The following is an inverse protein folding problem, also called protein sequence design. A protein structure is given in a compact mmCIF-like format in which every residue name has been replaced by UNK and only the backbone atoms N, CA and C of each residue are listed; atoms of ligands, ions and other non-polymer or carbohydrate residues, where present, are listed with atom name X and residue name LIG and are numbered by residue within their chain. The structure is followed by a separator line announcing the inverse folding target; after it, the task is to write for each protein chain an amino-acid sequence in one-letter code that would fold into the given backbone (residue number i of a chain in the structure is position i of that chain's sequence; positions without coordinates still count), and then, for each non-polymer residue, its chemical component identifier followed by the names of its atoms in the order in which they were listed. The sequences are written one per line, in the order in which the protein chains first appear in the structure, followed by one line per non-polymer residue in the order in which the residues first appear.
data_IF_465001400386
#
_entry.id   IF_465001400386
#
_cell.length_a   1.000
_cell.length_b   1.000
_cell.length_c   1.000
_cell.angle_alpha   90.00
_cell.angle_beta   90.00
_cell.angle_gamma   90.00
#
_symmetry.space_group_name_H-M   'P 1'
#
loop_
_entity.id
_entity.type
_entity.pdbx_description
1 polymer ?
#
# COMPACT_ATOMS: atom_id res chain seq x y z
N UNK A 1 -36.89 30.58 -48.82
CA UNK A 1 -37.21 29.83 -50.00
C UNK A 1 -36.44 28.91 -50.59
N UNK A 2 -37.77 27.56 -49.85
CA UNK A 2 -38.88 27.33 -51.12
C UNK A 2 -38.91 27.09 -52.83
N UNK A 3 -38.55 25.76 -52.39
CA UNK A 3 -39.38 25.08 -54.55
C UNK A 3 -39.53 23.95 -53.96
N UNK A 4 -41.02 23.86 -53.39
CA UNK A 4 -41.73 22.31 -54.23
C UNK A 4 -41.32 21.29 -54.81
N UNK A 5 -41.86 20.51 -54.20
CA UNK A 5 -43.27 19.72 -54.52
C UNK A 5 -43.58 19.36 -55.58
N UNK A 6 -43.67 17.37 -55.70
CA UNK A 6 -44.54 17.23 -56.74
C UNK A 6 -44.35 15.46 -56.27
N UNK A 7 -44.76 14.68 -55.67
CA UNK A 7 -46.50 14.78 -55.89
C UNK A 7 -46.68 12.90 -55.50
N UNK A 8 -48.03 13.16 -54.97
CA UNK A 8 -49.45 11.37 -55.09
C UNK A 8 -48.68 10.23 -54.38
N UNK A 9 -48.65 9.79 -53.70
CA UNK A 9 -49.32 8.01 -53.39
C UNK A 9 -49.85 7.12 -54.52
N UNK A 10 -49.65 6.33 -54.40
CA UNK A 10 -49.91 5.29 -54.36
C UNK A 10 -49.64 3.77 -54.42
N UNK A 11 -49.92 3.10 -52.86
CA UNK A 11 -50.07 1.70 -52.30
C UNK A 11 -49.91 0.72 -53.29
N UNK A 12 -49.43 -0.25 -52.98
CA UNK A 12 -49.88 -1.55 -53.08
C UNK A 12 -48.67 -2.67 -52.22
N UNK A 13 -48.96 -2.95 -51.27
CA UNK A 13 -48.77 -4.35 -50.53
C UNK A 13 -47.45 -5.54 -51.28
N UNK A 14 -46.67 -5.82 -50.39
CA UNK A 14 -46.98 -7.24 -50.02
C UNK A 14 -45.28 -7.83 -50.26
N UNK A 15 -44.59 -8.41 -48.94
CA UNK A 15 -43.89 -9.57 -48.81
C UNK A 15 -42.59 -9.87 -49.50
N UNK A 16 -41.95 -10.42 -48.60
CA UNK A 16 -41.04 -11.77 -48.29
C UNK A 16 -39.73 -10.65 -47.51
N UNK A 17 -39.36 -10.72 -46.28
CA UNK A 17 -38.14 -10.68 -45.28
C UNK A 17 -36.96 -11.74 -46.35
N UNK A 18 -36.11 -11.05 -46.43
CA UNK A 18 -34.83 -11.52 -47.17
C UNK A 18 -33.94 -11.60 -45.73
N UNK A 19 -34.21 -12.98 -45.14
CA UNK A 19 -33.18 -13.02 -44.22
C UNK A 19 -31.59 -14.09 -45.22
N UNK A 20 -30.77 -12.97 -44.46
CA UNK A 20 -29.49 -13.35 -45.02
C UNK A 20 -28.87 -15.19 -44.57
N UNK A 21 -29.08 -15.54 -45.76
CA UNK A 21 -28.94 -16.88 -45.55
C UNK A 21 -26.86 -16.87 -45.80
N UNK A 22 -26.18 -18.10 -44.94
CA UNK A 22 -25.45 -18.53 -44.81
C UNK A 22 -25.13 -19.11 -45.86
N UNK A 23 -23.86 -18.63 -46.68
CA UNK A 23 -23.01 -18.98 -48.10
C UNK A 23 -21.83 -20.24 -47.49
N UNK A 24 -22.22 -20.83 -46.81
CA UNK A 24 -21.41 -21.76 -45.91
C UNK A 24 -21.67 -23.36 -46.72
N UNK A 25 -21.43 -24.08 -47.31
CA UNK A 25 -21.94 -25.28 -47.61
C UNK A 25 -22.74 -26.51 -46.99
N UNK A 26 -22.75 -26.00 -45.71
CA UNK A 26 -22.95 -27.16 -44.60
C UNK A 26 -24.70 -27.20 -44.48
N UNK A 27 -24.89 -28.27 -43.97
CA UNK A 27 -26.36 -28.59 -43.93
C UNK A 27 -27.31 -28.06 -42.94
N UNK A 28 -28.41 -27.41 -43.15
CA UNK A 28 -28.75 -26.06 -42.14
C UNK A 28 -28.59 -27.02 -40.27
N UNK A 29 -28.81 -28.52 -40.44
CA UNK A 29 -29.34 -29.32 -39.15
C UNK A 29 -27.78 -28.93 -38.41
N UNK A 30 -26.94 -28.88 -38.64
CA UNK A 30 -25.37 -28.76 -38.30
C UNK A 30 -24.92 -27.91 -38.27
N UNK A 31 -25.43 -26.44 -38.79
CA UNK A 31 -25.37 -25.23 -38.35
C UNK A 31 -26.35 -24.36 -36.62
N UNK A 32 -27.46 -25.27 -36.81
CA UNK A 32 -28.17 -25.03 -35.58
C UNK A 32 -27.29 -25.47 -34.67
N UNK A 33 -26.99 -26.94 -34.81
CA UNK A 33 -26.23 -27.61 -33.88
C UNK A 33 -25.21 -27.05 -33.26
N UNK A 34 -24.16 -26.50 -33.79
CA UNK A 34 -23.04 -25.90 -33.83
C UNK A 34 -23.45 -24.68 -32.85
N UNK A 35 -24.24 -23.89 -33.08
CA UNK A 35 -24.68 -22.38 -32.49
C UNK A 35 -25.03 -22.60 -30.95
N UNK A 36 -25.99 -24.11 -30.92
CA UNK A 36 -27.16 -24.75 -29.98
C UNK A 36 -26.14 -25.44 -28.71
N UNK A 37 -24.92 -26.05 -29.37
CA UNK A 37 -23.71 -26.54 -28.24
C UNK A 37 -22.82 -25.01 -27.92
N UNK A 38 -22.24 -24.44 -29.22
CA UNK A 38 -21.66 -23.43 -28.37
C UNK A 38 -22.21 -22.46 -27.49
N UNK A 39 -23.93 -22.03 -27.86
CA UNK A 39 -24.36 -21.08 -26.36
C UNK A 39 -24.36 -22.26 -25.15
N UNK A 40 -24.61 -23.41 -25.36
CA UNK A 40 -24.68 -24.11 -24.33
C UNK A 40 -23.34 -24.16 -23.26
N UNK A 41 -22.38 -24.04 -23.74
CA UNK A 41 -21.20 -24.50 -23.40
C UNK A 41 -20.75 -22.98 -22.96
N UNK A 42 -21.31 -21.97 -23.41
CA UNK A 42 -21.31 -20.68 -23.17
C UNK A 42 -22.03 -20.47 -21.17
N UNK A 43 -23.29 -20.93 -21.72
CA UNK A 43 -24.22 -20.88 -20.49
C UNK A 43 -23.54 -21.39 -19.22
N UNK A 44 -23.14 -23.31 -19.73
CA UNK A 44 -22.68 -23.89 -18.42
C UNK A 44 -20.89 -23.39 -17.90
N UNK A 45 -20.46 -22.75 -18.37
CA UNK A 45 -18.69 -21.84 -18.60
C UNK A 45 -19.16 -21.01 -17.35
N UNK A 46 -20.53 -20.01 -17.69
CA UNK A 46 -21.15 -18.91 -17.00
C UNK A 46 -21.45 -19.51 -15.57
N UNK A 47 -22.31 -20.53 -15.52
CA UNK A 47 -22.68 -20.86 -14.21
C UNK A 47 -21.83 -21.60 -13.48
N UNK A 48 -20.59 -22.63 -14.16
CA UNK A 48 -19.72 -23.18 -13.17
C UNK A 48 -18.60 -21.80 -13.03
N UNK A 49 -18.54 -20.65 -13.31
CA UNK A 49 -17.85 -19.04 -12.99
C UNK A 49 -18.76 -18.76 -11.45
N UNK A 50 -19.83 -18.69 -12.44
CA UNK A 50 -20.68 -18.37 -10.59
C UNK A 50 -20.73 -19.15 -9.35
N UNK A 51 -20.78 -20.47 -9.71
CA UNK A 51 -20.60 -21.37 -8.83
C UNK A 51 -18.91 -21.41 -8.15
N UNK A 52 -18.21 -21.07 -8.43
CA UNK A 52 -16.92 -20.92 -7.70
C UNK A 52 -15.75 -22.18 -7.94
N UNK A 53 -16.18 -23.04 -8.58
CA UNK A 53 -15.57 -24.41 -8.36
C UNK A 53 -14.37 -24.82 -9.38
N UNK A 54 -14.25 -23.95 -10.48
CA UNK A 54 -12.53 -24.05 -11.19
C UNK A 54 -12.82 -22.37 -12.48
N UNK A 55 -12.17 -21.79 -11.99
CA UNK A 55 -12.19 -20.59 -13.01
C UNK A 55 -11.65 -21.32 -14.66
N UNK A 56 -10.11 -21.59 -14.51
CA UNK A 56 -9.35 -21.78 -16.28
C UNK A 56 -10.64 -23.08 -16.54
N UNK A 57 -11.21 -24.05 -16.15
CA UNK A 57 -12.29 -24.87 -16.37
C UNK A 57 -13.28 -24.22 -17.07
N UNK A 58 -14.27 -22.80 -16.50
CA UNK A 58 -14.67 -22.09 -16.62
C UNK A 58 -14.61 -21.49 -18.05
N UNK A 59 -13.43 -20.77 -17.80
CA UNK A 59 -13.16 -19.34 -19.04
C UNK A 59 -12.68 -20.29 -20.54
N UNK A 60 -12.02 -21.72 -20.30
CA UNK A 60 -11.97 -22.43 -21.25
C UNK A 60 -13.17 -22.61 -22.17
N UNK A 61 -14.49 -23.50 -20.74
CA UNK A 61 -15.54 -23.76 -21.35
C UNK A 61 -16.21 -22.86 -22.19
N UNK A 62 -16.56 -21.49 -22.17
CA UNK A 62 -16.38 -20.23 -22.39
C UNK A 62 -16.30 -19.81 -23.91
N UNK A 63 -14.97 -19.93 -23.32
CA UNK A 63 -13.80 -19.82 -25.03
C UNK A 63 -14.40 -20.85 -25.91
N UNK A 64 -14.38 -21.91 -26.05
CA UNK A 64 -14.74 -23.27 -26.58
C UNK A 64 -16.38 -22.91 -27.52
N UNK A 65 -17.14 -22.28 -25.98
CA UNK A 65 -18.35 -22.25 -26.57
C UNK A 65 -18.67 -21.33 -27.92
N UNK A 66 -17.80 -20.37 -27.44
CA UNK A 66 -17.93 -18.64 -28.25
C UNK A 66 -17.21 -19.01 -29.57
N UNK A 67 -16.30 -20.12 -29.23
CA UNK A 67 -15.20 -20.37 -30.56
C UNK A 67 -16.24 -20.98 -31.54
N UNK A 68 -17.01 -22.01 -31.15
CA UNK A 68 -18.06 -23.09 -31.87
C UNK A 68 -18.97 -22.18 -32.44
N UNK A 69 -19.72 -21.09 -31.81
CA UNK A 69 -20.42 -20.47 -32.51
C UNK A 69 -20.24 -19.30 -33.53
N UNK A 70 -18.93 -18.67 -33.42
CA UNK A 70 -17.81 -18.06 -34.38
C UNK A 70 -17.61 -18.86 -35.96
N UNK A 71 -17.29 -20.00 -35.16
CA UNK A 71 -17.10 -21.10 -36.20
C UNK A 71 -18.26 -21.34 -37.17
N UNK A 72 -19.55 -21.48 -37.09
CA UNK A 72 -20.82 -21.57 -37.04
C UNK A 72 -21.00 -20.40 -38.71
N UNK A 73 -20.89 -19.49 -38.09
CA UNK A 73 -20.83 -18.00 -39.08
C UNK A 73 -20.30 -18.03 -39.62
N UNK A 74 -19.00 -18.87 -40.08
CA UNK A 74 -18.25 -18.75 -41.16
C UNK A 74 -16.95 -17.80 -40.62
N UNK A 75 -16.00 -18.61 -40.16
CA UNK A 75 -14.43 -17.69 -39.72
C UNK A 75 -14.14 -16.10 -40.56
N UNK A 76 -14.85 -15.75 -41.15
CA UNK A 76 -14.56 -14.00 -41.51
C UNK A 76 -15.10 -12.73 -40.31
N UNK A 77 -14.52 -13.33 -39.11
CA UNK A 77 -14.75 -12.18 -38.53
C UNK A 77 -13.20 -12.08 -37.96
N UNK A 78 -12.89 -10.77 -38.38
CA UNK A 78 -11.73 -10.27 -38.34
C UNK A 78 -11.81 -8.87 -37.54
N UNK A 79 -11.02 -8.83 -36.61
CA UNK A 79 -10.97 -7.28 -35.54
C UNK A 79 -9.90 -6.85 -35.67
N UNK A 80 -9.99 -5.55 -35.74
CA UNK A 80 -8.83 -4.65 -35.72
C UNK A 80 -8.35 -4.12 -34.26
N UNK A 81 -7.77 -4.20 -33.52
CA UNK A 81 -7.69 -3.65 -32.28
C UNK A 81 -6.31 -3.34 -31.82
N UNK A 82 -5.85 -2.41 -31.45
CA UNK A 82 -4.52 -1.54 -31.23
C UNK A 82 -3.53 -2.09 -32.44
N UNK A 83 -3.79 -1.97 -33.51
CA UNK A 83 -2.42 -2.12 -34.47
C UNK A 83 -2.35 -4.02 -34.94
N UNK A 84 -3.05 -4.78 -34.53
CA UNK A 84 -2.92 -6.17 -34.25
C UNK A 84 -4.26 -6.81 -35.23
N UNK A 85 -4.13 -7.22 -36.37
CA UNK A 85 -5.31 -8.21 -36.91
C UNK A 85 -5.63 -9.54 -36.42
N UNK A 86 -6.76 -10.16 -35.87
CA UNK A 86 -6.56 -11.44 -35.79
C UNK A 86 -7.87 -11.76 -36.56
N UNK A 87 -7.77 -13.20 -37.19
CA UNK A 87 -8.15 -13.92 -37.89
C UNK A 87 -9.15 -14.85 -37.73
N UNK A 88 -9.95 -15.58 -37.78
CA UNK A 88 -10.58 -17.12 -37.52
C UNK A 88 -11.27 -17.02 -36.11
N UNK A 89 -11.99 -17.99 -35.90
CA UNK A 89 -12.64 -18.46 -34.39
C UNK A 89 -12.08 -19.37 -33.44
N UNK A 90 -10.81 -19.49 -33.97
CA UNK A 90 -10.18 -20.10 -32.73
C UNK A 90 -8.82 -19.35 -32.13
N UNK A 91 -8.19 -18.47 -33.29
CA UNK A 91 -7.72 -17.17 -32.48
C UNK A 91 -8.62 -16.23 -31.81
N UNK A 92 -10.10 -16.16 -32.19
CA UNK A 92 -11.02 -14.95 -31.33
C UNK A 92 -10.80 -16.03 -30.22
N UNK A 93 -11.46 -17.49 -29.84
CA UNK A 93 -11.51 -18.12 -28.75
C UNK A 93 -9.94 -18.06 -27.34
N UNK A 94 -8.72 -17.97 -28.15
CA UNK A 94 -7.39 -18.04 -27.60
C UNK A 94 -7.51 -16.72 -27.21
N UNK A 95 -7.55 -15.54 -27.89
CA UNK A 95 -7.62 -14.07 -27.23
C UNK A 95 -8.74 -13.81 -26.01
N UNK A 96 -9.64 -14.05 -26.27
CA UNK A 96 -10.65 -14.11 -25.48
C UNK A 96 -10.47 -14.81 -23.72
N UNK A 97 -9.50 -16.27 -24.10
CA UNK A 97 -9.08 -16.88 -22.67
C UNK A 97 -8.32 -15.68 -22.27
N UNK A 98 -7.33 -15.15 -22.73
CA UNK A 98 -6.29 -14.71 -22.53
C UNK A 98 -6.36 -13.53 -21.56
N UNK A 99 -7.53 -12.60 -22.07
CA UNK A 99 -8.34 -11.68 -21.73
C UNK A 99 -9.13 -12.16 -20.57
N UNK A 100 -9.56 -12.75 -20.43
CA UNK A 100 -11.02 -13.33 -19.46
C UNK A 100 -9.69 -13.78 -18.39
N UNK A 101 -8.31 -14.24 -18.67
CA UNK A 101 -7.24 -14.80 -17.33
C UNK A 101 -6.73 -13.52 -17.18
N UNK A 102 -6.61 -12.46 -17.79
CA UNK A 102 -5.92 -10.81 -17.45
C UNK A 102 -7.33 -10.39 -16.27
N UNK A 103 -8.11 -10.31 -16.96
CA UNK A 103 -9.65 -9.36 -15.88
C UNK A 103 -10.11 -10.41 -14.47
N UNK A 104 -10.05 -11.65 -14.66
CA UNK A 104 -10.20 -12.53 -13.39
C UNK A 104 -9.40 -12.92 -12.86
N UNK A 105 -8.26 -12.58 -11.41
CA UNK A 105 -7.19 -12.75 -11.32
C UNK A 105 -7.15 -14.37 -10.61
N UNK A 106 -6.57 -15.25 -10.27
CA UNK A 106 -6.73 -16.54 -9.80
C UNK A 106 -6.89 -16.34 -8.60
N UNK A 107 -8.24 -17.57 -8.15
CA UNK A 107 -8.65 -17.59 -7.34
C UNK A 107 -8.99 -17.11 -6.22
N UNK A 108 -9.71 -17.94 -4.61
CA UNK A 108 -9.52 -16.78 -3.57
C UNK A 108 -8.10 -16.55 -3.09
N UNK A 109 -8.34 -14.93 -2.73
CA UNK A 109 -6.65 -14.17 -2.59
C UNK A 109 -6.41 -15.19 -1.47
N UNK A 110 -4.86 -15.56 -1.66
CA UNK A 110 -4.31 -16.32 -0.23
C UNK A 110 -4.43 -15.13 1.01
N UNK A 111 -5.19 -15.88 2.04
CA UNK A 111 -5.41 -14.95 3.45
C UNK A 111 -4.39 -15.83 4.62
N UNK A 112 -3.67 -14.94 4.79
CA UNK A 112 -3.16 -15.03 6.38
C UNK A 112 -3.61 -14.81 7.16
N UNK A 113 -3.98 -15.67 8.41
CA UNK A 113 -5.21 -15.53 9.10
C UNK A 113 -4.45 -15.65 10.67
N UNK A 114 -4.15 -14.25 11.54
CA UNK A 114 -3.64 -14.26 13.51
C UNK A 114 -4.79 -13.74 14.07
N UNK A 115 -4.04 -14.34 15.28
CA UNK A 115 -4.94 -13.87 16.66
C UNK A 115 -3.88 -13.65 17.63
N UNK A 116 -4.67 -11.90 18.14
CA UNK A 116 -3.69 -11.30 19.07
C UNK A 116 -4.23 -11.43 20.21
N UNK A 117 -3.57 -12.19 21.52
CA UNK A 117 -4.75 -12.48 22.95
C UNK A 117 -3.96 -11.61 23.53
N UNK A 118 -3.77 -11.20 25.10
CA UNK A 118 -3.34 -10.01 25.66
C UNK A 118 -4.50 -9.53 26.81
N UNK A 119 -3.80 -8.61 27.33
CA UNK A 119 -4.06 -7.45 28.23
C UNK A 119 -4.22 -5.99 27.70
N UNK A 120 -5.37 -6.05 27.06
CA UNK A 120 -6.26 -4.88 25.95
C UNK A 120 -6.44 -3.82 27.20
N UNK A 121 -6.80 -3.70 28.59
CA UNK A 121 -7.32 -3.06 29.29
C UNK A 121 -6.90 -1.45 29.14
N UNK A 122 -5.71 -0.88 28.31
CA UNK A 122 -5.49 -0.07 28.37
C UNK A 122 -5.19 0.84 27.17
N UNK A 123 -5.95 -0.67 26.07
CA UNK A 123 -5.27 -0.12 24.93
C UNK A 123 -7.02 0.39 24.02
N UNK A 124 -7.03 1.97 23.74
CA UNK A 124 -8.25 2.24 22.57
C UNK A 124 -8.32 1.85 21.69
N UNK A 125 -7.31 1.32 20.41
CA UNK A 125 -7.19 0.71 19.43
C UNK A 125 -5.63 0.64 19.21
N UNK A 126 -5.83 -0.83 18.08
CA UNK A 126 -4.57 -1.13 17.52
C UNK A 126 -4.73 -1.20 16.29
N UNK A 127 -3.46 -0.90 15.32
CA UNK A 127 -3.51 -1.21 14.08
C UNK A 127 -2.48 -1.79 13.40
N UNK A 128 -2.23 -2.60 12.61
CA UNK A 128 -1.12 -3.68 12.36
C UNK A 128 -0.78 -3.40 10.82
N UNK A 129 0.30 -2.87 10.31
CA UNK A 129 0.79 -2.54 9.37
C UNK A 129 2.07 -3.06 8.70
N UNK A 130 1.95 -3.63 7.69
CA UNK A 130 2.69 -4.34 6.74
C UNK A 130 3.66 -3.38 5.95
N UNK A 131 2.97 -3.52 4.49
CA UNK A 131 2.88 -2.41 3.15
C UNK A 131 1.61 -1.44 3.18
N UNK A 132 0.46 -2.05 3.53
CA UNK A 132 -0.41 -1.68 3.74
C UNK A 132 -1.51 -2.06 5.31
N UNK A 133 -2.73 -1.42 5.98
CA UNK A 133 -2.77 -1.91 7.24
C UNK A 133 -3.64 -3.38 6.82
N UNK A 134 -3.32 -4.59 7.91
CA UNK A 134 -4.07 -5.38 7.81
C UNK A 134 -5.91 -5.19 8.24
N UNK A 135 -6.39 -5.97 7.55
CA UNK A 135 -7.98 -5.53 8.36
C UNK A 135 -8.16 -6.48 9.92
N UNK A 136 -8.55 -6.27 10.65
CA UNK A 136 -8.62 -6.15 11.95
C UNK A 136 -10.19 -6.65 12.81
N UNK A 137 -10.49 -7.28 13.40
CA UNK A 137 -11.38 -7.37 13.98
C UNK A 137 -11.25 -7.55 15.58
N UNK A 138 -11.93 -7.21 16.62
CA UNK A 138 -12.33 -6.90 17.86
C UNK A 138 -13.17 -7.95 18.01
N UNK A 139 -12.85 -9.56 18.48
CA UNK A 139 -13.68 -9.67 19.58
C UNK A 139 -14.37 -9.87 20.71
N UNK A 140 -15.16 -8.91 21.36
CA UNK A 140 -15.64 -8.34 22.14
C UNK A 140 -15.87 -9.26 23.45
N UNK A 141 -16.47 -10.41 23.04
CA UNK A 141 -16.61 -11.92 24.62
C UNK A 141 -15.29 -12.55 24.43
N UNK A 142 -14.21 -12.42 23.56
CA UNK A 142 -12.84 -12.90 24.37
C UNK A 142 -12.24 -12.63 24.32
N UNK A 143 -12.15 -11.08 23.81
CA UNK A 143 -10.88 -10.04 24.52
C UNK A 143 -10.16 -10.63 23.81
N UNK A 144 -10.06 -11.20 22.27
CA UNK A 144 -9.00 -11.35 21.52
C UNK A 144 -9.35 -10.27 20.04
N UNK A 145 -8.11 -9.96 19.39
CA UNK A 145 -8.05 -9.57 18.29
C UNK A 145 -7.95 -10.31 17.00
N UNK A 146 -8.77 -10.68 15.88
CA UNK A 146 -8.43 -11.34 14.97
C UNK A 146 -7.74 -10.49 13.81
N UNK A 147 -6.73 -10.74 13.02
CA UNK A 147 -6.14 -10.08 11.63
C UNK A 147 -6.56 -11.12 10.51
N UNK A 148 -6.43 -10.21 9.16
CA UNK A 148 -6.37 -10.58 8.59
C UNK A 148 -5.39 -9.65 7.24
N UNK A 149 -4.14 -10.88 6.31
CA UNK A 149 -3.93 -10.08 5.52
C UNK A 149 -4.02 -10.95 4.37
N UNK A 150 -3.93 -9.88 3.35
CA UNK A 150 -4.04 -10.26 1.69
C UNK A 150 -2.83 -11.12 1.30
N UNK A 151 -3.06 -12.02 0.47
CA UNK A 151 -1.48 -12.52 0.32
C UNK A 151 -1.20 -13.65 0.56
N UNK A 152 0.03 -14.36 -0.10
CA UNK A 152 0.15 -15.42 0.67
C UNK A 152 1.71 -15.28 1.89
N UNK A 153 2.09 -13.41 2.00
CA UNK A 153 3.39 -13.25 2.44
C UNK A 153 2.94 -11.98 2.96
N UNK A 154 3.95 -11.59 4.01
CA UNK A 154 4.12 -10.34 4.56
C UNK A 154 5.19 -9.69 2.92
N UNK A 155 4.65 -8.30 2.88
CA UNK A 155 5.03 -7.56 1.87
C UNK A 155 6.64 -6.86 2.44
N UNK A 156 6.30 -5.95 3.61
CA UNK A 156 7.82 -5.25 3.65
C UNK A 156 8.40 -5.71 4.50
N UNK A 157 9.93 -4.92 4.86
CA UNK A 157 10.90 -5.92 5.61
C UNK A 157 10.57 -5.27 7.08
N UNK A 158 10.26 -5.02 7.38
CA UNK A 158 9.39 -4.12 8.99
C UNK A 158 7.67 -3.82 9.07
N UNK A 159 6.79 -4.89 9.99
CA UNK A 159 5.95 -5.19 10.51
C UNK A 159 5.79 -3.99 11.17
N UNK A 160 4.94 -3.08 11.37
CA UNK A 160 4.91 -2.50 12.69
C UNK A 160 3.40 -2.61 13.12
N UNK A 161 3.42 -2.49 14.69
CA UNK A 161 1.55 -2.27 15.45
C UNK A 161 1.93 -1.22 15.90
N UNK A 162 0.76 -0.37 15.37
CA UNK A 162 0.61 1.27 15.99
C UNK A 162 -0.47 0.95 17.53
N UNK A 163 -0.63 1.16 18.66
CA UNK A 163 -0.86 1.26 19.53
C UNK A 163 -1.63 1.99 20.28
N UNK A 164 -2.80 2.80 19.72
CA UNK A 164 -3.35 3.94 20.61
C UNK A 164 -3.56 3.63 22.35
N UNK A 165 -3.75 4.28 23.11
CA UNK A 165 -4.25 4.15 24.41
C UNK A 165 -5.51 4.74 25.00
N UNK A 166 -6.00 4.82 25.89
CA UNK A 166 -7.23 5.42 26.56
C UNK A 166 -6.02 6.56 27.90
N UNK A 167 -4.63 6.13 27.60
CA UNK A 167 -4.07 7.02 28.63
C UNK A 167 -4.38 8.31 28.09
N UNK A 168 -4.47 9.43 28.94
CA UNK A 168 -4.20 11.15 28.43
C UNK A 168 -3.14 11.35 29.09
N UNK A 169 -2.27 10.75 29.18
CA UNK A 169 -0.50 11.35 30.10
C UNK A 169 0.11 11.37 28.80
N UNK A 170 0.92 12.70 28.41
CA UNK A 170 2.01 12.89 27.45
C UNK A 170 2.52 11.67 27.23
N UNK A 171 3.24 11.45 26.13
CA UNK A 171 4.15 10.07 26.03
C UNK A 171 3.16 8.55 26.24
N UNK A 172 2.24 8.33 26.73
CA UNK A 172 1.22 7.23 27.17
C UNK A 172 0.18 7.47 26.09
N UNK A 173 -0.24 8.21 25.34
CA UNK A 173 -1.23 8.12 24.65
C UNK A 173 -1.01 7.24 23.19
N UNK A 174 -0.01 7.08 22.69
CA UNK A 174 0.60 5.92 21.53
C UNK A 174 1.77 5.79 21.51
N UNK A 175 2.23 4.58 21.07
CA UNK A 175 3.14 4.10 21.01
C UNK A 175 3.35 3.05 19.81
N UNK A 176 4.72 2.80 19.11
CA UNK A 176 4.51 1.85 18.14
C UNK A 176 5.63 0.59 18.43
N UNK A 177 5.09 -0.60 17.92
CA UNK A 177 6.06 -2.05 18.40
C UNK A 177 6.61 -2.52 16.73
N UNK A 178 7.60 -2.62 16.30
CA UNK A 178 8.26 -2.72 15.38
C UNK A 178 9.06 -4.38 15.43
N UNK A 179 9.07 -5.07 14.21
CA UNK A 179 8.94 -6.31 14.23
C UNK A 179 10.21 -6.55 12.79
N UNK A 180 10.37 -7.36 12.37
CA UNK A 180 11.52 -7.72 11.69
C UNK A 180 10.51 -8.86 10.73
N UNK A 181 9.73 -8.66 9.33
CA UNK A 181 9.03 -9.02 8.16
C UNK A 181 9.80 -10.72 8.25
N UNK A 182 10.95 -10.92 8.11
CA UNK A 182 11.62 -11.89 7.64
C UNK A 182 11.52 -13.06 8.94
N UNK A 183 11.52 -12.59 10.15
CA UNK A 183 11.29 -13.24 11.37
C UNK A 183 9.94 -13.86 11.31
N UNK A 184 8.76 -12.94 11.37
CA UNK A 184 7.62 -12.93 11.08
C UNK A 184 7.24 -13.82 10.45
N UNK A 185 7.43 -13.89 9.19
CA UNK A 185 7.29 -14.50 7.90
C UNK A 185 7.63 -16.34 7.76
N UNK A 186 9.11 -16.22 8.65
CA UNK A 186 9.48 -17.51 9.23
C UNK A 186 8.26 -18.29 9.96
N UNK A 187 7.19 -17.58 10.27
CA UNK A 187 6.20 -18.44 11.41
C UNK A 187 4.97 -18.43 10.90
N UNK A 188 4.52 -18.11 9.51
CA UNK A 188 3.47 -17.80 8.80
C UNK A 188 4.17 -19.31 8.11
N UNK A 189 3.05 -20.16 8.69
CA UNK A 189 2.84 -21.82 7.85
C UNK A 189 1.19 -21.60 7.29
N UNK A 190 1.80 -22.03 5.71
CA UNK A 190 0.15 -21.81 5.29
C UNK A 190 -0.80 -22.68 5.56
N UNK A 191 -1.95 -22.27 5.61
CA UNK A 191 -3.15 -22.76 6.21
C UNK A 191 -3.42 -23.06 7.99
N UNK A 192 -2.49 -22.22 9.19
CA UNK A 192 -2.50 -22.35 10.22
C UNK A 192 -2.15 -20.84 10.96
N UNK A 193 -3.53 -20.35 11.50
CA UNK A 193 -3.75 -19.29 12.25
C UNK A 193 -2.83 -18.91 13.45
N UNK A 194 -1.70 -17.83 13.18
CA UNK A 194 -0.75 -17.40 14.28
C UNK A 194 -1.74 -16.73 14.96
N UNK A 195 -0.71 -17.42 16.25
CA UNK A 195 -1.17 -16.89 17.84
C UNK A 195 0.09 -16.03 18.66
N UNK A 196 -0.65 -14.69 18.95
CA UNK A 196 0.49 -13.81 19.25
C UNK A 196 -0.43 -13.78 20.83
N UNK A 197 0.85 -12.94 21.54
CA UNK A 197 0.54 -12.72 22.76
C UNK A 197 0.91 -11.69 23.14
N UNK A 198 -0.03 -10.27 23.06
CA UNK A 198 0.78 -8.98 23.36
C UNK A 198 0.88 -8.48 24.73
N UNK A 199 1.67 -7.75 25.12
CA UNK A 199 2.33 -7.66 26.69
C UNK A 199 2.34 -6.05 26.83
N UNK A 200 1.15 -5.47 27.70
CA UNK A 200 1.42 -3.63 27.32
C UNK A 200 2.55 -3.44 27.99
N UNK A 201 2.94 -3.89 28.98
CA UNK A 201 3.42 -3.44 30.52
C UNK A 201 5.00 -3.65 29.97
N UNK A 202 5.27 -4.70 29.13
CA UNK A 202 6.78 -4.44 28.32
C UNK A 202 6.29 -4.19 27.20
N UNK A 203 5.47 -3.71 26.87
CA UNK A 203 5.46 -3.14 24.92
C UNK A 203 6.02 -3.78 24.30
N UNK A 204 5.33 -5.35 24.09
CA UNK A 204 5.54 -6.66 23.42
C UNK A 204 4.78 -7.27 22.87
N UNK A 205 5.27 -7.87 21.93
CA UNK A 205 4.08 -9.24 21.13
C UNK A 205 5.09 -10.09 20.86
N UNK A 206 4.59 -11.78 21.30
CA UNK A 206 5.24 -12.22 21.23
C UNK A 206 4.58 -13.46 20.61
N UNK A 207 5.65 -14.83 20.46
CA UNK A 207 5.11 -16.00 19.99
C UNK A 207 5.39 -17.09 20.53
N UNK A 208 5.24 -17.45 21.79
CA UNK A 208 5.38 -18.46 22.32
C UNK A 208 6.66 -17.74 23.53
N UNK A 209 8.32 -18.16 23.68
CA UNK A 209 9.18 -17.25 23.96
C UNK A 209 9.65 -16.18 23.13
N UNK A 210 9.46 -16.03 22.03
CA UNK A 210 9.86 -15.43 20.80
C UNK A 210 9.51 -14.07 20.49
N UNK A 211 10.15 -12.90 20.77
CA UNK A 211 9.45 -11.85 20.71
C UNK A 211 9.63 -11.40 19.01
N UNK A 212 8.17 -11.09 18.63
CA UNK A 212 7.75 -10.69 17.16
C UNK A 212 8.19 -9.34 17.34
N UNK A 213 7.34 -8.46 17.83
CA UNK A 213 7.60 -7.04 18.04
C UNK A 213 8.10 -6.62 19.39
N UNK A 214 8.95 -4.97 19.39
CA UNK A 214 8.72 -4.44 20.71
C UNK A 214 8.82 -3.45 20.16
N UNK A 215 8.71 -2.32 20.88
CA UNK A 215 9.21 -0.96 21.53
C UNK A 215 10.56 -0.62 21.27
N UNK A 216 11.13 -0.03 19.72
CA UNK A 216 12.01 0.14 19.92
C UNK A 216 12.85 1.86 19.99
N UNK A 217 13.64 1.70 21.11
CA UNK A 217 14.70 2.35 21.31
C UNK A 217 15.42 3.45 20.39
N UNK A 218 16.43 2.51 19.66
CA UNK A 218 17.62 2.23 19.20
C UNK A 218 16.72 2.09 17.45
N UNK A 219 17.50 3.07 16.40
CA UNK A 219 17.50 2.50 15.03
C UNK A 219 18.39 1.24 15.37
N UNK A 220 17.86 0.14 14.08
CA UNK A 220 17.95 -0.61 13.63
C UNK A 220 18.64 -0.84 12.46
N UNK A 221 19.75 -1.23 11.99
CA UNK A 221 20.55 -1.24 10.09
C UNK A 221 20.01 -2.01 9.99
N UNK A 222 19.02 -1.74 9.00
CA UNK A 222 18.09 -2.84 8.15
C UNK A 222 19.13 -2.79 7.09
N UNK A 223 19.15 -4.33 5.77
CA UNK A 223 20.39 -3.60 4.79
C UNK A 223 19.67 -2.61 4.69
N UNK A 224 20.60 -1.80 4.12
CA UNK A 224 20.30 -0.68 3.12
C UNK A 224 19.43 -0.87 1.98
N UNK A 225 17.84 -0.55 1.60
CA UNK A 225 17.70 -0.50 0.51
C UNK A 225 18.13 -0.36 -0.63
N UNK A 226 18.92 -1.31 -0.87
CA UNK A 226 19.44 -1.55 -2.54
C UNK A 226 18.30 -1.01 -2.96
N UNK A 227 17.81 0.27 -3.79
CA UNK A 227 17.19 0.80 -4.48
C UNK A 227 16.85 -0.35 -5.99
N UNK A 228 16.17 -1.57 -6.14
CA UNK A 228 16.23 -2.29 -6.95
C UNK A 228 15.23 -1.33 -8.19
N UNK A 229 15.56 -1.17 -8.37
CA UNK A 229 14.33 0.07 -9.61
C UNK A 229 14.52 -1.23 -10.81
N UNK A 230 13.72 -2.45 -10.61
CA UNK A 230 13.69 -3.55 -11.22
C UNK A 230 12.35 -3.72 -11.54
N UNK A 231 11.25 -2.98 -11.67
CA UNK A 231 9.96 -3.15 -12.73
C UNK A 231 10.15 -3.22 -14.09
N UNK A 232 11.02 -4.30 -14.51
CA UNK A 232 10.91 -5.22 -15.40
C UNK A 232 9.90 -5.94 -16.00
N UNK A 233 8.50 -5.32 -15.13
CA UNK A 233 6.85 -5.70 -15.93
C UNK A 233 7.08 -5.94 -17.69
N UNK A 234 7.22 -6.86 -17.76
CA UNK A 234 6.87 -6.98 -19.80
C UNK A 234 5.65 -5.86 -19.74
N UNK A 235 5.88 -5.00 -20.90
CA UNK A 235 4.99 -4.16 -21.61
C UNK A 235 3.60 -5.11 -21.61
N UNK A 236 3.21 -6.12 -21.45
CA UNK A 236 2.29 -6.42 -21.60
C UNK A 236 1.56 -7.36 -19.61
N UNK A 237 1.88 -6.81 -19.06
CA UNK A 237 1.88 -6.65 -17.50
C UNK A 237 0.90 -5.40 -17.41
N UNK A 238 -0.71 -6.28 -17.87
CA UNK A 238 -1.47 -5.33 -17.26
C UNK A 238 -2.32 -5.27 -16.29
N UNK A 239 -1.39 -5.48 -15.10
CA UNK A 239 -1.81 -5.20 -13.47
C UNK A 239 -2.68 -4.27 -13.51
N UNK A 240 -3.95 -4.51 -12.96
CA UNK A 240 -4.88 -3.53 -12.77
C UNK A 240 -4.24 -2.38 -12.43
N UNK A 241 -4.20 -1.04 -13.29
CA UNK A 241 -3.52 -0.11 -12.84
C UNK A 241 -4.99 0.47 -12.36
N UNK A 242 -5.73 0.48 -11.14
CA UNK A 242 -5.61 1.78 -10.33
C UNK A 242 -5.42 3.35 -11.02
N UNK A 243 -5.88 3.55 -12.09
CA UNK A 243 -5.62 4.76 -12.89
C UNK A 243 -5.21 5.53 -11.28
N UNK A 244 -3.61 5.68 -11.46
CA UNK A 244 -3.17 6.97 -10.42
C UNK A 244 -4.27 8.17 -10.46
N UNK A 245 -5.37 8.09 -9.91
CA UNK A 245 -6.83 9.04 -10.40
C UNK A 245 -5.92 10.34 -9.55
N UNK A 246 -5.35 10.95 -10.48
CA UNK A 246 -4.99 12.85 -10.30
C UNK A 246 -5.24 13.08 -9.05
N UNK A 247 -4.75 13.15 -7.70
CA UNK A 247 -6.10 13.07 -6.40
C UNK A 247 -5.57 14.53 -6.29
N UNK A 248 -6.74 15.06 -6.23
CA UNK A 248 -6.26 16.94 -6.00
C UNK A 248 -5.21 17.03 -4.84
N UNK A 249 -4.06 17.95 -5.37
CA UNK A 249 -3.39 18.29 -4.01
C UNK A 249 -4.54 19.07 -2.98
N UNK A 250 -3.68 18.32 -2.34
CA UNK A 250 -4.35 18.54 -0.87
C UNK A 250 -4.48 20.08 -0.54
N UNK A 251 -5.34 20.41 0.06
CA UNK A 251 -5.51 22.21 0.03
C UNK A 251 -5.29 22.61 1.36
N UNK A 252 -4.98 24.16 1.33
CA UNK A 252 -4.21 24.54 2.74
C UNK A 252 -5.12 24.31 3.63
N UNK A 253 -6.38 24.61 3.75
CA UNK A 253 -7.62 24.44 4.71
C UNK A 253 -7.78 22.89 5.00
N UNK A 254 -7.47 22.51 3.80
CA UNK A 254 -7.41 20.28 4.51
C UNK A 254 -6.40 19.87 5.14
N UNK A 255 -4.84 20.95 4.73
CA UNK A 255 -3.84 20.99 5.81
C UNK A 255 -4.20 21.40 7.13
N UNK A 256 -4.29 22.56 7.50
CA UNK A 256 -4.62 23.10 8.71
C UNK A 256 -5.42 22.79 9.66
N UNK A 257 -6.60 22.35 9.11
CA UNK A 257 -7.94 20.91 9.49
C UNK A 257 -6.97 19.29 9.93
N UNK A 258 -6.11 19.44 9.21
CA UNK A 258 -5.59 17.82 10.08
C UNK A 258 -4.62 18.33 10.91
N UNK A 259 -3.98 19.57 11.14
CA UNK A 259 -2.90 20.09 11.99
C UNK A 259 -3.88 20.13 13.68
N UNK A 260 -4.96 20.87 12.97
CA UNK A 260 -5.67 21.24 13.95
C UNK A 260 -6.12 19.65 14.88
N UNK A 261 -6.09 18.37 14.12
CA UNK A 261 -7.14 17.57 14.34
C UNK A 261 -5.94 16.60 15.26
N UNK A 262 -4.22 16.87 15.16
CA UNK A 262 -3.52 15.86 15.70
C UNK A 262 -3.85 16.70 17.34
N UNK A 263 -4.44 17.93 17.75
CA UNK A 263 -4.87 17.70 19.29
C UNK A 263 -6.14 17.32 19.76
N UNK A 264 -6.85 16.71 18.77
CA UNK A 264 -8.45 16.43 18.71
C UNK A 264 -8.19 15.23 20.09
N UNK A 265 -9.30 14.71 21.33
CA UNK A 265 -9.02 14.19 22.70
C UNK A 265 -9.54 13.19 21.48
N UNK A 266 -9.94 12.57 20.52
CA UNK A 266 -10.66 11.36 19.57
C UNK A 266 -9.21 10.76 18.85
N UNK A 267 -8.81 9.95 19.68
CA UNK A 267 -7.50 8.95 19.13
C UNK A 267 -7.88 8.63 17.81
N UNK A 268 -9.22 8.31 16.71
CA UNK A 268 -9.59 8.11 15.73
C UNK A 268 -8.48 9.59 14.87
N UNK A 269 -9.75 10.01 15.22
CA UNK A 269 -9.68 12.08 14.66
C UNK A 269 -8.16 12.29 14.00
N UNK A 270 -6.85 12.00 15.66
CA UNK A 270 -5.89 12.06 15.43
C UNK A 270 -4.98 11.42 14.81
N UNK A 271 -5.47 10.16 14.21
CA UNK A 271 -4.36 9.14 13.35
C UNK A 271 -4.87 9.29 12.14
N UNK A 272 -6.62 10.03 11.88
CA UNK A 272 -6.72 10.48 10.53
C UNK A 272 -6.03 11.55 10.14
N UNK A 273 -5.83 12.04 11.11
CA UNK A 273 -5.09 13.71 10.66
C UNK A 273 -3.39 13.28 10.45
N UNK A 274 -3.11 12.32 11.30
CA UNK A 274 -1.47 11.75 10.63
C UNK A 274 -1.54 11.46 9.01
N UNK A 275 -2.62 9.95 9.12
CA UNK A 275 -2.57 9.80 7.42
C UNK A 275 -2.89 10.78 6.75
N UNK A 276 -3.66 11.84 6.97
CA UNK A 276 -3.98 12.85 6.14
C UNK A 276 -2.79 13.44 5.39
N UNK A 277 -2.09 13.93 6.69
CA UNK A 277 -0.75 14.11 6.35
C UNK A 277 0.58 13.77 5.68
N UNK A 278 -0.04 12.45 5.82
CA UNK A 278 1.29 11.29 4.71
C UNK A 278 0.81 11.54 3.43
N UNK A 279 -0.75 11.29 3.60
CA UNK A 279 -1.44 11.47 1.94
C UNK A 279 -1.14 12.62 1.34
N UNK A 280 -0.82 13.62 2.27
CA UNK A 280 -0.99 15.12 1.38
C UNK A 280 0.36 15.15 0.72
N UNK A 281 1.07 14.54 1.03
CA UNK A 281 2.59 14.35 0.48
C UNK A 281 3.31 15.84 1.04
N UNK A 282 4.42 15.80 0.16
CA UNK A 282 5.54 16.89 0.39
C UNK A 282 4.95 18.42 0.57
N UNK A 283 3.94 18.60 -0.27
CA UNK A 283 3.29 19.54 -0.20
C UNK A 283 3.03 20.57 1.18
N UNK A 284 2.77 19.56 2.36
CA UNK A 284 2.30 19.66 3.51
C UNK A 284 3.56 19.90 4.55
N UNK A 285 4.87 19.60 4.33
CA UNK A 285 5.59 19.94 5.01
C UNK A 285 6.02 21.17 5.48
N UNK A 286 6.06 22.25 4.88
CA UNK A 286 6.20 23.44 5.11
C UNK A 286 5.10 23.83 6.44
N UNK A 287 3.73 23.13 6.23
CA UNK A 287 3.04 23.50 6.99
C UNK A 287 3.09 22.99 8.78
N UNK A 288 3.73 21.80 8.34
CA UNK A 288 3.62 20.67 9.35
C UNK A 288 5.21 21.07 10.53
N UNK A 289 6.29 21.49 9.49
CA UNK A 289 7.04 21.99 10.26
C UNK A 289 6.89 23.58 10.91
N UNK A 290 6.57 24.65 10.05
CA UNK A 290 5.71 25.70 11.19
C UNK A 290 4.54 25.33 12.39
N UNK A 291 4.11 24.73 12.01
CA UNK A 291 3.17 24.11 13.43
C UNK A 291 4.27 23.22 14.61
N UNK A 292 5.23 22.79 14.17
CA UNK A 292 6.04 22.27 14.81
C UNK A 292 6.75 23.41 15.68
N UNK A 293 7.17 24.17 14.84
CA UNK A 293 8.09 25.50 15.25
C UNK A 293 7.55 26.71 16.04
N UNK A 294 5.74 26.41 16.13
CA UNK A 294 4.97 27.23 16.49
C UNK A 294 4.53 26.51 18.29
N UNK A 295 4.60 25.43 18.15
CA UNK A 295 4.24 24.25 19.60
C UNK A 295 5.29 23.51 19.29
N UNK A 296 6.83 23.64 19.80
CA UNK A 296 7.92 22.44 19.89
C UNK A 296 7.47 21.76 20.75
N UNK A 297 7.11 21.89 22.13
CA UNK A 297 6.97 21.03 23.32
C UNK A 297 5.08 20.35 23.35
N UNK A 298 4.57 20.91 22.10
CA UNK A 298 3.07 20.57 22.43
C UNK A 298 3.48 18.80 21.61
N UNK A 299 3.50 17.46 22.69
CA UNK A 299 3.58 16.11 22.46
C UNK A 299 2.34 15.64 21.04
N UNK A 300 1.48 16.05 21.11
CA UNK A 300 0.63 15.30 19.68
C UNK A 300 1.10 16.29 18.47
N UNK A 301 1.13 17.63 18.26
CA UNK A 301 1.69 17.85 17.06
C UNK A 301 3.21 17.29 17.30
N UNK A 302 4.09 17.49 17.90
CA UNK A 302 5.15 16.86 17.97
C UNK A 302 5.45 15.86 17.20
N UNK A 303 4.86 14.35 18.00
CA UNK A 303 4.53 12.91 17.58
C UNK A 303 3.96 13.10 16.25
N UNK A 304 2.70 13.73 15.74
CA UNK A 304 2.02 13.74 14.92
C UNK A 304 3.42 14.12 13.50
N UNK A 305 4.03 15.07 13.70
CA UNK A 305 4.61 15.94 12.72
C UNK A 305 6.02 14.87 12.20
N UNK A 306 6.53 14.08 13.46
CA UNK A 306 7.90 13.11 13.34
C UNK A 306 7.36 11.90 12.46
N UNK A 307 5.87 11.64 13.00
CA UNK A 307 5.39 9.99 12.45
C UNK A 307 4.86 10.56 11.12
N UNK A 308 4.52 11.74 10.59
CA UNK A 308 3.64 12.08 9.15
C UNK A 308 5.59 11.73 8.26
N UNK A 309 6.17 12.71 8.58
CA UNK A 309 7.76 12.89 8.15
C UNK A 309 8.42 11.36 7.66
N UNK A 310 8.22 10.31 9.03
CA UNK A 310 8.59 8.95 8.83
C UNK A 310 8.29 8.23 8.13
N UNK A 311 6.60 8.48 7.94
CA UNK A 311 5.94 7.47 6.97
C UNK A 311 5.66 7.77 5.74
N UNK A 312 6.36 9.30 5.38
CA UNK A 312 6.14 9.81 4.37
C UNK A 312 7.56 9.30 3.37
N UNK A 313 8.87 9.30 3.96
CA UNK A 313 9.78 8.51 3.38
C UNK A 313 9.77 7.05 3.39
N UNK A 314 9.27 6.39 4.46
CA UNK A 314 8.86 4.79 4.34
C UNK A 314 8.34 4.19 3.14
N UNK A 315 7.52 4.86 3.09
CA UNK A 315 6.36 4.93 1.64
C UNK A 315 6.84 5.21 0.54
N UNK A 316 7.63 6.17 0.18
CA UNK A 316 8.35 6.30 -0.87
C UNK A 316 9.58 6.92 -0.58
N UNK A 317 11.20 6.03 -0.45
CA UNK A 317 12.72 6.24 -0.40
C UNK A 317 12.68 7.95 -1.51
N UNK A 318 12.07 7.30 -2.80
CA UNK A 318 12.55 8.95 -3.21
C UNK A 318 12.18 10.09 -3.21
N UNK A 319 11.15 10.12 -2.18
CA UNK A 319 10.90 11.72 -1.66
C UNK A 319 11.99 12.39 -1.18
N UNK A 320 13.02 11.23 -0.74
CA UNK A 320 14.05 11.90 0.37
C UNK A 320 14.73 13.26 -0.06
N UNK A 321 15.00 13.53 -1.68
CA UNK A 321 15.57 14.51 -1.86
C UNK A 321 14.82 16.15 -2.02
N UNK A 322 13.40 15.75 -2.49
CA UNK A 322 12.08 16.65 -2.41
C UNK A 322 11.65 17.11 -0.87
N UNK A 323 11.56 16.30 -0.11
CA UNK A 323 11.75 16.22 1.20
C UNK A 323 12.43 17.36 1.67
N UNK A 324 13.63 16.89 2.21
CA UNK A 324 15.16 18.00 2.14
C UNK A 324 14.84 19.20 1.43
N UNK A 325 14.63 19.31 0.57
CA UNK A 325 14.31 20.70 -0.32
C UNK A 325 12.93 21.40 0.36
N UNK A 326 12.49 20.94 1.10
CA UNK A 326 11.33 22.20 1.99
C UNK A 326 11.52 22.20 3.53
N UNK A 327 12.91 21.27 3.58
CA UNK A 327 13.38 21.80 5.22
C UNK A 327 14.06 22.91 4.73
N UNK A 328 14.72 24.14 5.56
CA UNK A 328 15.25 24.83 5.95
C UNK A 328 15.96 24.40 7.21
N UNK A 329 17.10 25.41 7.31
CA UNK A 329 18.37 25.31 8.54
C UNK A 329 17.39 25.03 9.37
N UNK A 330 16.43 25.53 9.67
CA UNK A 330 16.19 25.85 11.32
C UNK A 330 15.07 24.64 11.77
N UNK A 331 14.93 23.89 10.87
CA UNK A 331 13.94 22.57 10.97
C UNK A 331 14.80 21.49 11.76
N UNK A 332 16.05 21.52 11.37
CA UNK A 332 17.22 20.60 11.52
C UNK A 332 17.29 20.77 13.29
N UNK A 333 17.82 21.63 14.05
CA UNK A 333 17.83 21.96 15.77
C UNK A 333 16.60 21.13 16.14
N UNK A 334 15.10 21.24 15.59
CA UNK A 334 13.79 20.75 16.12
C UNK A 334 13.96 19.07 15.89
N UNK A 335 14.22 18.88 14.58
CA UNK A 335 14.14 17.33 14.30
C UNK A 335 15.30 16.58 15.20
N UNK A 336 16.10 16.94 15.69
CA UNK A 336 17.40 16.30 15.81
C UNK A 336 17.07 16.41 17.72
N UNK A 337 16.59 17.53 18.10
CA UNK A 337 15.82 16.69 19.23
C UNK A 337 14.64 16.66 19.46
N UNK A 338 13.69 15.91 18.53
CA UNK A 338 12.64 15.07 18.87
C UNK A 338 13.64 13.72 18.62
N UNK A 339 14.56 13.54 17.95
CA UNK A 339 15.67 12.17 17.62
C UNK A 339 16.23 11.96 19.16
N UNK A 340 16.03 12.96 20.29
CA UNK A 340 16.37 12.93 21.43
C UNK A 340 15.38 12.94 22.63
N UNK A 341 14.18 12.48 22.20
CA UNK A 341 13.28 13.28 23.00
C UNK A 341 13.14 11.81 23.84
N UNK A 342 12.53 12.15 25.18
CA UNK A 342 12.24 11.13 25.97
C UNK A 342 11.23 10.18 25.92
N UNK A 343 10.47 10.52 24.51
CA UNK A 343 9.40 9.38 24.36
C UNK A 343 10.20 8.56 23.34
N UNK A 344 10.20 7.19 23.22
CA UNK A 344 10.98 6.52 22.53
C UNK A 344 9.97 6.43 21.12
N UNK A 345 8.72 6.30 20.89
CA UNK A 345 7.92 6.43 19.84
C UNK A 345 8.53 7.91 19.09
N UNK A 346 8.07 9.01 19.72
CA UNK A 346 8.74 10.57 18.89
C UNK A 346 10.32 9.99 18.44
N UNK A 347 11.10 9.47 19.57
CA UNK A 347 12.68 9.39 19.67
C UNK A 347 13.09 8.39 18.15
N UNK A 348 12.06 7.37 17.98
CA UNK A 348 12.29 6.38 16.76
C UNK A 348 11.94 6.96 15.21
N UNK A 349 10.63 8.01 15.80
CA UNK A 349 10.92 8.61 13.98
C UNK A 349 10.96 9.43 13.77
N UNK A 350 11.34 10.42 14.54
CA UNK A 350 12.54 11.54 13.95
C UNK A 350 13.66 10.79 13.56
N UNK A 351 14.47 9.93 14.46
CA UNK A 351 15.46 9.45 14.07
C UNK A 351 15.38 8.94 12.93
N UNK A 352 14.23 7.51 12.59
CA UNK A 352 14.47 6.97 11.15
C UNK A 352 14.08 7.81 9.90
N UNK A 353 13.43 9.08 9.79
CA UNK A 353 12.95 9.99 9.29
C UNK A 353 14.71 10.51 8.64
N UNK A 354 15.59 11.02 9.93
CA UNK A 354 16.74 12.01 9.97
C UNK A 354 17.50 10.78 8.83
N UNK A 355 17.75 9.82 9.74
CA UNK A 355 18.21 8.63 9.27
C UNK A 355 18.08 8.35 7.41
N UNK A 356 16.73 8.09 7.23
CA UNK A 356 16.24 7.81 5.56
C UNK A 356 16.96 9.04 4.93
N UNK A 357 16.16 10.65 5.27
CA UNK A 357 16.45 11.65 4.84
C UNK A 357 17.94 12.02 4.12
N UNK A 358 18.89 11.43 5.05
CA UNK A 358 20.67 11.53 5.02
C UNK A 358 20.96 12.55 4.56
N UNK A 359 19.85 14.30 4.80
CA UNK A 359 20.57 15.15 4.97
C UNK A 359 22.32 15.76 5.46
N UNK A 360 22.93 16.58 4.72
CA UNK A 360 24.27 17.05 5.45
C UNK A 360 23.84 18.03 6.45
N UNK A 361 22.62 18.37 6.57
CA UNK A 361 22.70 19.55 7.63
C UNK A 361 22.45 19.40 9.40
N UNK A 362 22.10 18.02 8.98
CA UNK A 362 22.04 16.93 10.41
C UNK A 362 23.24 16.99 11.04
N UNK A 363 24.64 16.74 10.51
CA UNK A 363 25.90 16.51 10.56
C UNK A 363 25.95 16.80 11.95
N UNK A 364 26.50 18.09 11.90
CA UNK A 364 26.79 18.72 13.09
C UNK A 364 26.25 18.66 14.15
N UNK A 365 24.77 18.92 14.27
CA UNK A 365 23.69 19.11 15.29
C UNK A 365 23.87 17.11 15.86
N UNK A 366 23.74 16.07 15.08
CA UNK A 366 23.79 15.10 15.60
C UNK A 366 25.50 15.07 16.14
N UNK A 367 26.43 15.49 15.44
CA UNK A 367 27.73 15.38 16.65
C UNK A 367 27.61 15.98 18.21
N UNK A 368 27.10 17.20 18.21
CA UNK A 368 26.33 17.91 19.17
C UNK A 368 25.48 17.37 20.17
N UNK A 369 24.57 16.88 19.67
CA UNK A 369 23.61 15.99 20.69
C UNK A 369 24.12 14.35 21.22
N UNK A 370 24.88 13.83 19.88
CA UNK A 370 25.58 12.55 21.00
C UNK A 370 26.25 12.95 21.65
N UNK A 371 27.43 14.11 21.95
CA UNK A 371 28.21 14.28 22.99
C UNK A 371 27.44 14.62 24.02
N UNK A 372 26.20 15.38 24.35
CA UNK A 372 25.97 16.39 25.09
C UNK A 372 24.95 15.38 25.96
N UNK A 373 24.62 14.30 25.36
CA UNK A 373 23.67 13.42 25.95
C UNK A 373 24.64 12.37 27.16
N UNK A 374 23.69 11.78 28.12
CA UNK A 374 24.18 10.20 28.77
C UNK A 374 23.04 9.20 28.29
N UNK A 375 22.18 9.35 27.70
CA UNK A 375 21.10 8.40 27.32
C UNK A 375 22.03 7.62 25.65
N UNK A 376 22.43 6.47 26.23
CA UNK A 376 23.33 5.63 25.05
C UNK A 376 21.87 4.97 23.91
N UNK A 377 20.48 5.07 23.97
CA UNK A 377 19.69 5.08 23.00
C UNK A 377 19.39 6.57 22.35
N UNK A 378 19.31 7.63 22.90
CA UNK A 378 19.85 8.77 22.05
C UNK A 378 21.41 8.74 21.59
N UNK A 379 22.34 8.76 22.33
CA UNK A 379 23.85 8.34 21.67
C UNK A 379 23.83 7.68 20.12
N UNK A 380 23.31 6.88 20.69
CA UNK A 380 22.79 5.33 19.64
C UNK A 380 22.64 5.73 18.18
N UNK A 381 21.17 6.30 18.06
CA UNK A 381 20.47 6.99 17.44
C UNK A 381 21.49 8.27 16.47
N UNK A 382 21.64 9.27 17.25
CA UNK A 382 22.77 10.26 16.75
C UNK A 382 23.68 9.95 15.70
N UNK A 383 24.44 8.71 16.20
CA UNK A 383 25.61 7.82 15.30
C UNK A 383 25.32 7.92 14.18
N UNK A 384 24.06 6.71 13.95
CA UNK A 384 23.53 6.22 12.89
C UNK A 384 22.36 7.56 11.79
N UNK A 385 22.56 8.64 12.39
CA UNK A 385 21.86 9.61 11.26
C UNK A 385 22.78 10.03 10.88
N UNK A 386 24.74 10.49 11.86
CA UNK A 386 25.71 10.86 11.23
C UNK A 386 26.03 10.42 10.40
N UNK A 387 26.12 8.74 10.65
CA UNK A 387 26.87 7.96 9.99
C UNK A 387 25.95 8.13 7.83
N UNK A 388 24.50 8.27 8.29
CA UNK A 388 23.75 8.03 7.00
C UNK A 388 24.17 9.57 6.53
N UNK A 389 23.75 10.61 6.97
CA UNK A 389 24.23 12.28 6.16
C UNK A 389 25.40 12.49 6.18
N UNK A 390 26.14 11.75 7.00
CA UNK A 390 27.65 12.07 6.51
C UNK A 390 28.19 11.08 5.35
N UNK A 391 27.98 10.38 5.30
CA UNK A 391 28.69 9.50 3.49
C UNK A 391 29.08 10.20 2.85
N UNK A 392 28.96 11.24 2.37
CA UNK A 392 29.86 11.87 1.39
C UNK A 392 30.53 12.85 1.93
N UNK A 393 30.87 12.72 3.19
CA UNK A 393 31.86 13.91 3.86
C UNK A 393 33.48 13.20 3.03
N UNK A 394 34.62 13.67 3.57
CA UNK A 394 35.73 13.37 2.90
C UNK A 394 36.37 12.77 4.39
N UNK A 395 37.29 11.81 4.10
CA UNK A 395 38.13 11.46 4.69
C UNK A 395 38.40 12.03 6.04
N UNK A 396 39.16 13.60 5.90
CA UNK A 396 39.74 14.50 7.19
C UNK A 396 38.32 15.07 8.18
N UNK A 397 37.11 15.25 7.15
CA UNK A 397 36.28 15.26 8.23
C UNK A 397 35.31 14.35 8.90
N UNK A 398 35.41 12.93 8.51
CA UNK A 398 35.12 12.22 9.31
C UNK A 398 36.08 11.52 10.38
N UNK A 399 37.48 11.89 10.17
CA UNK A 399 37.92 11.56 11.47
C UNK A 399 38.40 12.85 12.07
N UNK A 400 37.89 14.27 11.73
CA UNK A 400 37.47 14.75 12.70
C UNK A 400 36.61 14.76 13.30
N UNK A 401 35.54 14.61 12.96
CA UNK A 401 33.79 13.67 14.13
C UNK A 401 34.01 12.59 14.74
N UNK A 402 35.13 11.51 14.67
CA UNK A 402 35.61 10.60 15.40
C UNK A 402 36.41 11.06 16.24
N UNK A 403 37.45 12.19 15.99
CA UNK A 403 37.96 12.49 17.23
C UNK A 403 37.25 13.50 18.39
N UNK A 404 35.83 14.40 17.62
CA UNK A 404 34.78 14.81 18.27
C UNK A 404 34.41 14.42 19.30
N UNK A 405 34.06 12.99 18.67
CA UNK A 405 32.97 12.26 19.75
C UNK A 405 34.23 11.48 20.63
N UNK A 406 35.32 11.54 20.59
CA UNK A 406 36.18 10.78 21.30
C UNK A 406 36.84 11.39 22.39
N UNK A 407 36.61 12.85 22.42
CA UNK A 407 37.04 14.05 23.52
C UNK A 407 35.89 14.55 24.19
N UNK A 408 36.02 13.60 25.96
CA UNK A 408 35.41 13.83 26.63
C UNK A 408 34.55 15.62 26.80
#
# INVERSE_FOLDING_TARGET
MAVADQGANNHADGGANNALAPENNFPEKYFVAGVAVGLFLVLLGTAILLLGRSQTASSLTICVGFGLVLAAFGAKVAGNWAGWSVTGAGAMAVVLFLMLQQFTPPGTPALFKGEISGDFSHVADIRIIDDEPLYIYKDAMVRRIKFLGLGTSLQSTQMRMQVDTIEKEAGKEYFELIGDAQKIRAIFAEGRPVQWRFDYNARQVKNGSLVLLSELDTLSPGPTAEVSGSTTGAWWDLSAFAQAAVRPEASVDQIQKALAGLRNEDTFLRRNSRDFLVSAGVVAVPMMLSALHASPDDYRVKLGVVYALAEMIRSDPNLASSLSQKLTAEDFPLLIQAAADPDKTIRYQAADFLYRLQDPRAVELSVNAAKDTTDQGVANNQILILRQSGSNLSSSQKSDIVRQLNDP
#
